data_IF_730902060878
#
_entry.id   IF_730902060878
#
_cell.length_a   1.000
_cell.length_b   1.000
_cell.length_c   1.000
_cell.angle_alpha   90.00
_cell.angle_beta   90.00
_cell.angle_gamma   90.00
#
_symmetry.space_group_name_H-M   'P 1'
#
loop_
_entity.id
_entity.type
_entity.pdbx_description
1 polymer ?
#
# COMPACT_ATOMS: atom_id res chain seq x y z
N UNK A 1 12.43 23.73 -2.77
CA UNK A 1 13.09 22.34 -3.56
C UNK A 1 12.53 21.78 -4.81
N UNK A 2 12.97 20.72 -5.25
CA UNK A 2 13.11 21.30 -6.41
C UNK A 2 12.98 19.28 -7.02
N UNK A 3 12.34 18.45 -7.64
CA UNK A 3 12.34 16.95 -7.77
C UNK A 3 13.68 16.49 -8.48
N UNK A 4 13.86 17.44 -9.52
CA UNK A 4 15.19 17.06 -10.46
C UNK A 4 17.06 16.71 -9.18
N UNK A 5 16.64 18.22 -7.96
CA UNK A 5 17.77 18.19 -6.96
C UNK A 5 17.69 16.81 -6.49
N UNK A 6 16.25 16.40 -5.49
CA UNK A 6 16.18 14.49 -4.95
C UNK A 6 16.70 13.81 -5.96
N UNK A 7 16.11 13.49 -6.84
CA UNK A 7 16.13 12.38 -8.03
C UNK A 7 18.40 12.29 -8.22
N UNK A 8 18.73 13.06 -8.49
CA UNK A 8 20.62 13.68 -8.39
C UNK A 8 21.03 13.29 -6.67
N UNK A 9 20.27 13.57 -5.84
CA UNK A 9 20.79 13.30 -4.60
C UNK A 9 20.96 11.80 -4.54
N UNK A 10 19.26 11.03 -4.95
CA UNK A 10 19.17 9.67 -4.51
C UNK A 10 20.43 8.84 -5.49
N UNK A 11 20.21 9.04 -6.67
CA UNK A 11 21.33 8.60 -8.10
C UNK A 11 22.28 9.05 -7.15
N UNK A 12 23.19 9.83 -6.46
CA UNK A 12 24.68 9.96 -5.75
C UNK A 12 24.51 8.79 -4.73
N UNK A 13 23.73 7.73 -4.22
CA UNK A 13 23.36 7.00 -3.13
C UNK A 13 23.15 8.01 -1.94
N UNK A 14 23.04 9.35 -1.48
CA UNK A 14 22.53 10.11 -0.79
C UNK A 14 21.28 9.68 0.36
N UNK A 15 21.13 9.97 0.97
CA UNK A 15 19.89 9.75 1.94
C UNK A 15 18.83 11.29 1.94
N UNK A 16 17.65 10.92 1.63
CA UNK A 16 16.67 11.86 1.61
C UNK A 16 16.08 11.93 2.83
N UNK A 17 16.13 13.41 3.12
CA UNK A 17 15.44 13.78 4.60
C UNK A 17 14.05 13.92 4.49
N UNK A 18 13.84 13.87 5.45
CA UNK A 18 12.07 13.63 5.83
C UNK A 18 11.52 14.40 5.57
N UNK A 19 11.50 15.83 5.27
CA UNK A 19 10.76 16.84 4.46
C UNK A 19 11.19 16.29 3.07
N UNK A 20 12.34 15.93 2.52
CA UNK A 20 12.57 15.52 1.27
C UNK A 20 11.80 14.66 0.65
N UNK A 21 11.17 13.74 1.74
CA UNK A 21 10.26 12.56 1.33
C UNK A 21 8.86 13.01 1.02
N UNK A 22 7.67 13.82 1.85
CA UNK A 22 7.21 14.50 2.10
C UNK A 22 6.92 15.24 1.10
N UNK A 23 8.23 16.16 0.84
CA UNK A 23 7.67 16.77 -0.72
C UNK A 23 7.55 16.00 -1.82
N UNK A 24 8.44 15.00 -2.24
CA UNK A 24 7.99 13.87 -3.05
C UNK A 24 6.81 13.33 -2.71
N UNK A 25 6.15 13.00 -1.80
CA UNK A 25 4.67 12.46 -1.95
C UNK A 25 3.88 13.37 -2.55
N UNK A 26 3.81 14.49 -1.53
CA UNK A 26 2.99 15.13 -1.77
C UNK A 26 2.57 15.64 -2.90
N UNK A 27 4.20 16.40 -3.87
CA UNK A 27 3.32 17.04 -4.87
C UNK A 27 3.35 16.18 -6.06
N UNK A 28 3.99 14.14 -5.89
CA UNK A 28 2.99 13.31 -6.92
C UNK A 28 2.11 12.79 -6.34
N UNK A 29 1.52 13.52 -5.78
CA UNK A 29 0.21 13.20 -5.07
C UNK A 29 -0.85 13.60 -5.77
N UNK A 30 -0.42 15.26 -5.41
CA UNK A 30 -1.57 15.77 -5.58
C UNK A 30 -1.06 16.55 -7.50
N UNK A 31 0.14 15.81 -8.06
CA UNK A 31 -0.14 15.92 -9.93
C UNK A 31 0.77 16.98 -9.81
N UNK A 32 1.84 18.24 -8.95
CA UNK A 32 2.42 18.99 -9.60
C UNK A 32 3.91 18.27 -9.34
N UNK A 33 4.40 17.19 -9.31
CA UNK A 33 5.32 16.04 -9.47
C UNK A 33 5.25 15.47 -10.46
N UNK A 34 5.63 15.32 -11.72
CA UNK A 34 4.93 14.34 -12.85
C UNK A 34 5.50 12.68 -12.71
N UNK A 35 4.39 12.18 -13.18
CA UNK A 35 5.09 10.77 -13.34
C UNK A 35 6.42 10.41 -13.70
N UNK A 36 6.90 10.84 -14.98
CA UNK A 36 8.28 10.78 -15.89
C UNK A 36 9.51 11.29 -14.18
N UNK A 37 9.30 12.08 -13.75
CA UNK A 37 10.28 12.68 -12.56
C UNK A 37 10.12 11.54 -11.36
N UNK A 38 8.82 11.01 -10.83
CA UNK A 38 8.53 10.12 -10.00
C UNK A 38 9.24 8.58 -10.73
N UNK A 39 9.01 8.09 -11.85
CA UNK A 39 9.36 7.13 -12.05
C UNK A 39 11.12 7.45 -12.40
N UNK A 40 11.63 8.70 -12.41
CA UNK A 40 13.26 8.56 -12.36
C UNK A 40 13.72 8.28 -11.09
N UNK A 41 13.15 8.94 -9.83
CA UNK A 41 13.39 8.59 -8.65
C UNK A 41 12.75 7.33 -8.27
N UNK A 42 12.09 6.32 -8.73
CA UNK A 42 11.78 4.97 -8.03
C UNK A 42 13.36 4.25 -8.74
N UNK A 43 13.05 4.25 -9.74
CA UNK A 43 14.90 3.62 -10.52
C UNK A 43 15.85 3.49 -9.90
N UNK A 44 16.11 5.16 -9.31
CA UNK A 44 16.83 5.45 -8.13
C UNK A 44 17.31 4.46 -6.84
N UNK A 45 16.39 4.72 -6.00
CA UNK A 45 15.83 3.83 -5.51
C UNK A 45 16.27 2.59 -5.44
N UNK A 46 15.42 2.02 -6.66
CA UNK A 46 15.95 0.32 -6.90
C UNK A 46 17.49 0.49 -6.89
N UNK A 47 17.94 1.45 -7.75
CA UNK A 47 19.72 0.98 -7.78
C UNK A 47 20.44 1.28 -6.44
N UNK A 48 20.08 2.05 -5.49
CA UNK A 48 20.75 2.69 -4.68
C UNK A 48 19.90 2.16 -3.37
N UNK A 49 19.13 1.73 -2.78
CA UNK A 49 18.35 1.33 -1.83
C UNK A 49 18.06 2.53 -0.91
N UNK A 50 16.92 2.54 -0.18
CA UNK A 50 16.44 3.01 0.47
C UNK A 50 17.57 2.57 2.14
N UNK A 51 17.87 3.52 3.06
CA UNK A 51 18.14 3.50 4.71
C UNK A 51 16.43 3.11 5.70
N UNK A 52 16.71 2.31 6.60
CA UNK A 52 15.75 2.16 7.27
C UNK A 52 14.91 3.40 7.66
N UNK A 53 15.61 5.13 7.62
CA UNK A 53 14.89 6.07 8.07
C UNK A 53 14.03 6.33 6.99
N UNK A 54 14.66 6.18 5.60
CA UNK A 54 14.06 6.66 4.63
C UNK A 54 12.72 5.89 4.33
N UNK A 55 12.68 4.58 4.63
CA UNK A 55 11.85 3.61 4.26
C UNK A 55 10.76 3.52 5.43
N UNK A 56 10.95 4.06 6.56
CA UNK A 56 10.24 4.55 7.62
C UNK A 56 8.86 6.09 7.19
N UNK A 57 9.97 7.04 6.80
CA UNK A 57 9.42 7.86 6.79
C UNK A 57 8.67 8.36 5.36
N UNK A 58 9.08 7.49 4.11
CA UNK A 58 8.11 7.03 3.26
C UNK A 58 6.97 6.23 3.20
N UNK A 59 6.90 5.62 3.69
CA UNK A 59 5.98 4.56 4.35
C UNK A 59 4.80 5.74 5.15
N UNK A 60 4.94 6.34 5.92
CA UNK A 60 4.56 6.89 6.94
C UNK A 60 3.93 8.50 6.13
N UNK A 61 4.46 8.62 5.45
CA UNK A 61 4.25 10.20 4.27
C UNK A 61 3.82 8.97 3.30
N UNK A 62 3.54 8.25 2.50
CA UNK A 62 2.34 7.48 1.86
C UNK A 62 0.70 7.20 2.70
N UNK A 63 1.03 6.63 3.80
CA UNK A 63 -0.05 6.47 4.70
C UNK A 63 -0.99 7.90 4.74
N UNK A 64 0.01 9.07 5.22
CA UNK A 64 -0.33 10.12 5.40
C UNK A 64 -1.28 10.89 4.21
N UNK A 65 -0.50 10.49 3.07
CA UNK A 65 -0.91 11.37 2.16
C UNK A 65 -2.78 11.28 1.52
N UNK A 66 -3.63 10.80 2.56
CA UNK A 66 -5.01 10.87 2.30
C UNK A 66 -5.53 9.94 3.46
N UNK A 67 -6.55 9.66 3.37
CA UNK A 67 -8.01 8.94 4.89
C UNK A 67 -7.24 8.04 5.65
N UNK A 68 -7.26 7.98 6.97
CA UNK A 68 -6.84 6.64 7.81
C UNK A 68 -7.78 6.39 8.34
N UNK A 69 -8.53 5.09 8.30
CA UNK A 69 -9.30 4.73 9.48
C UNK A 69 -8.63 4.42 10.65
N UNK A 70 -10.45 4.98 11.24
CA UNK A 70 -9.95 4.74 12.49
C UNK A 70 -10.75 3.43 13.80
N UNK A 71 -9.87 2.77 13.55
CA UNK A 71 -10.29 1.41 13.79
C UNK A 71 -10.33 1.32 15.40
N UNK A 72 -10.51 2.08 16.17
CA UNK A 72 -10.50 2.26 17.75
C UNK A 72 -11.75 1.90 18.57
N UNK A 73 -12.31 2.12 17.49
CA UNK A 73 -14.12 1.46 18.01
C UNK A 73 -14.40 0.12 17.77
N UNK A 74 -13.75 -0.99 17.42
CA UNK A 74 -13.32 -2.26 17.64
C UNK A 74 -12.61 -2.89 18.64
N UNK A 75 -12.96 -3.63 19.48
CA UNK A 75 -12.26 -3.89 20.57
C UNK A 75 -11.17 -5.28 19.97
N UNK A 76 -9.84 -4.86 20.84
CA UNK A 76 -8.71 -5.95 20.77
C UNK A 76 -8.00 -5.59 19.79
N UNK A 77 -6.99 -6.55 19.31
CA UNK A 77 -5.99 -5.87 18.33
C UNK A 77 -6.71 -6.82 17.29
N UNK A 78 -6.20 -5.51 16.26
CA UNK A 78 -6.54 -5.75 14.71
C UNK A 78 -5.76 -6.79 14.05
N UNK A 79 -5.61 -7.22 13.37
CA UNK A 79 -4.41 -7.82 12.47
C UNK A 79 -5.00 -6.98 11.02
N UNK A 80 -4.07 -7.20 10.32
CA UNK A 80 -3.95 -7.26 8.78
C UNK A 80 -2.84 -8.18 8.27
N UNK A 81 -2.45 -8.85 7.15
CA UNK A 81 -1.56 -9.88 6.64
C UNK A 81 -1.05 -9.33 5.07
N UNK A 82 0.16 -9.06 5.09
CA UNK A 82 0.35 -8.38 4.03
C UNK A 82 1.41 -9.47 3.19
N UNK A 83 0.60 -9.31 1.90
CA UNK A 83 0.99 -9.96 0.67
C UNK A 83 2.54 -10.35 0.20
N UNK A 84 3.31 -11.33 -0.25
CA UNK A 84 4.28 -11.93 0.51
C UNK A 84 5.31 -11.31 -1.30
N UNK A 85 4.07 -11.17 -2.30
CA UNK A 85 3.79 -10.49 -3.70
C UNK A 85 3.76 -12.18 -4.76
N UNK A 86 3.83 -11.62 -6.21
CA UNK A 86 3.74 -12.45 -7.00
C UNK A 86 2.46 -13.94 -6.83
N UNK A 87 2.24 -14.89 -6.33
CA UNK A 87 1.62 -15.88 -7.08
C UNK A 87 0.92 -16.53 -5.60
N UNK A 88 1.64 -15.50 -4.45
CA UNK A 88 1.04 -16.19 -3.00
C UNK A 88 -0.16 -15.88 -2.22
N UNK A 89 -1.14 -14.85 -2.90
CA UNK A 89 -2.32 -13.99 -2.23
C UNK A 89 -3.57 -15.10 -2.14
N UNK A 90 -3.46 -16.35 -2.50
CA UNK A 90 -4.46 -17.30 -2.03
C UNK A 90 -4.18 -17.23 -0.51
N UNK A 91 -3.25 -17.39 -0.14
CA UNK A 91 -2.77 -17.49 1.29
C UNK A 91 -3.78 -16.60 2.33
N UNK A 92 -4.04 -15.62 2.30
CA UNK A 92 -5.16 -14.50 2.51
C UNK A 92 -6.33 -15.10 2.70
N UNK A 93 -7.24 -15.49 1.53
CA UNK A 93 -8.31 -16.51 1.32
C UNK A 93 -8.63 -17.35 2.35
N UNK A 94 -7.58 -18.06 2.97
CA UNK A 94 -7.39 -19.64 4.21
C UNK A 94 -7.16 -18.53 5.55
N UNK A 95 -6.41 -17.94 4.94
CA UNK A 95 -5.86 -17.51 6.98
C UNK A 95 -6.28 -16.75 7.05
N UNK A 96 -7.42 -15.64 6.56
CA UNK A 96 -7.94 -14.34 7.42
C UNK A 96 -9.15 -14.81 7.90
N UNK A 97 -10.00 -15.52 7.09
CA UNK A 97 -11.16 -16.79 8.26
C UNK A 97 -10.46 -17.42 9.21
N UNK A 98 -9.67 -18.14 9.19
CA UNK A 98 -9.25 -19.08 10.28
C UNK A 98 -8.87 -17.95 11.38
N UNK A 99 -7.82 -16.77 11.13
CA UNK A 99 -7.48 -16.05 12.23
C UNK A 99 -8.83 -15.15 12.99
N UNK A 100 -10.04 -14.84 12.34
CA UNK A 100 -11.38 -14.10 12.88
C UNK A 100 -11.76 -15.65 13.56
N UNK A 101 -11.84 -16.73 13.33
CA UNK A 101 -12.88 -18.41 13.82
C UNK A 101 -11.66 -17.84 15.67
N UNK A 102 -10.62 -17.38 15.54
CA UNK A 102 -9.74 -17.67 16.50
C UNK A 102 -9.89 -16.69 18.03
N UNK A 103 -11.10 -15.28 17.31
CA UNK A 103 -11.07 -14.18 17.81
C UNK A 103 -10.83 -13.23 17.75
N UNK A 104 -9.43 -13.08 17.10
CA UNK A 104 -8.57 -12.02 16.68
C UNK A 104 -9.28 -10.82 15.01
N UNK A 105 -9.85 -9.88 15.70
CA UNK A 105 -9.99 -9.64 14.16
C UNK A 105 -9.61 -8.68 12.94
N UNK A 106 -9.75 -9.13 11.94
CA UNK A 106 -9.08 -9.20 10.49
C UNK A 106 -10.03 -7.80 10.06
N UNK A 107 -8.90 -6.62 9.85
CA UNK A 107 -9.41 -5.32 8.98
C UNK A 107 -8.22 -5.15 8.02
N UNK A 108 -8.78 -6.23 6.89
CA UNK A 108 -7.89 -6.39 6.26
C UNK A 108 -8.32 -5.23 4.70
N UNK A 109 -7.55 -4.64 4.02
CA UNK A 109 -7.62 -3.98 2.62
C UNK A 109 -6.46 -4.27 1.89
N UNK A 110 -6.97 -4.45 0.46
CA UNK A 110 -6.21 -5.07 -0.13
C UNK A 110 -5.83 -4.34 -1.59
N UNK A 111 -5.36 -4.79 -2.68
CA UNK A 111 -4.96 -4.07 -3.72
C UNK A 111 -5.01 -5.36 -5.03
N UNK A 112 -5.18 -4.75 -6.07
CA UNK A 112 -5.53 -5.97 -6.87
C UNK A 112 -3.76 -6.28 -7.67
N UNK A 113 -3.87 -7.23 -8.11
CA UNK A 113 -2.16 -7.41 -8.66
C UNK A 113 -1.47 -6.46 -10.12
N UNK A 114 -0.52 -7.16 -9.85
CA UNK A 114 0.78 -6.16 -10.78
C UNK A 114 0.91 -7.65 -11.80
N UNK A 115 0.92 -6.86 -13.27
CA UNK A 115 1.32 -7.36 -14.35
C UNK A 115 -0.13 -8.65 -14.88
N UNK A 116 0.44 -9.69 -15.16
CA UNK A 116 0.21 -10.94 -14.98
C UNK A 116 -0.33 -11.84 -13.78
N UNK A 117 -0.37 -11.34 -12.50
CA UNK A 117 -1.02 -11.99 -11.58
C UNK A 117 -1.64 -11.29 -11.03
N UNK A 118 -2.85 -12.30 -10.56
CA UNK A 118 -4.39 -11.51 -10.02
C UNK A 118 -3.89 -11.34 -8.27
N UNK A 119 -4.00 -10.48 -8.08
CA UNK A 119 -4.07 -9.92 -6.39
C UNK A 119 -5.58 -10.29 -5.55
N UNK A 120 -5.52 -10.12 -4.26
CA UNK A 120 -6.16 -10.79 -3.71
C UNK A 120 -7.97 -10.26 -4.08
N UNK A 121 -7.60 -9.22 -4.32
CA UNK A 121 -9.49 -8.84 -4.44
C UNK A 121 -9.75 -9.29 -6.19
N UNK A 122 -8.65 -9.45 -6.87
CA UNK A 122 -9.30 -10.19 -8.13
C UNK A 122 -9.61 -11.21 -7.58
N UNK A 123 -9.22 -11.97 -7.16
CA UNK A 123 -9.19 -13.64 -6.50
C UNK A 123 -10.73 -13.48 -5.99
N UNK A 124 -11.40 -12.53 -5.10
CA UNK A 124 -12.73 -12.73 -4.50
C UNK A 124 -13.76 -11.85 -5.17
N UNK A 125 -13.01 -11.04 -6.45
CA UNK A 125 -14.28 -10.48 -6.96
C UNK A 125 -14.39 -11.63 -8.37
N UNK A 126 -13.79 -12.60 -8.71
CA UNK A 126 -14.19 -14.28 -9.22
C UNK A 126 -15.24 -14.83 -8.83
N UNK A 127 -15.22 -14.65 -7.35
CA UNK A 127 -17.07 -15.52 -6.56
C UNK A 127 -18.05 -14.16 -7.06
N UNK A 128 -18.98 -15.14 -7.66
CA UNK A 128 -20.51 -14.39 -8.74
C UNK A 128 -21.02 -14.00 -6.67
N UNK A 129 -21.70 -12.63 -7.25
CA UNK A 129 -21.80 -11.95 -6.00
C UNK A 129 -20.94 -11.76 -5.27
N UNK A 130 -19.87 -11.73 -5.28
CA UNK A 130 -18.69 -10.78 -3.89
C UNK A 130 -18.16 -9.69 -4.71
N UNK A 131 -18.64 -9.07 -3.35
CA UNK A 131 -17.92 -7.33 -4.00
C UNK A 131 -16.89 -6.81 -3.12
N UNK A 132 -15.87 -6.24 -3.10
CA UNK A 132 -14.68 -5.65 -2.41
C UNK A 132 -15.00 -4.28 -2.12
N UNK A 133 -15.65 -3.56 -3.24
CA UNK A 133 -16.32 -1.70 -2.63
C UNK A 133 -17.14 -2.15 -1.65
N UNK A 134 -16.72 -2.01 -0.45
CA UNK A 134 -16.98 -1.64 1.00
C UNK A 134 -17.40 -0.70 0.71
N UNK A 135 -18.86 0.16 1.28
CA UNK A 135 -18.83 1.30 2.08
C UNK A 135 -18.34 1.11 3.87
N UNK A 136 -17.89 2.27 3.92
CA UNK A 136 -16.94 2.04 5.61
C UNK A 136 -17.71 1.38 6.64
N UNK A 137 -19.04 1.75 6.64
CA UNK A 137 -19.85 1.62 7.79
C UNK A 137 -19.84 -0.16 7.68
N UNK A 138 -20.33 -0.49 6.34
CA UNK A 138 -20.13 -2.22 6.18
C UNK A 138 -18.73 -2.72 6.38
N UNK A 139 -17.75 -2.04 6.37
CA UNK A 139 -16.94 -2.67 6.52
C UNK A 139 -16.45 -2.97 8.12
N UNK A 140 -16.35 -1.82 9.04
CA UNK A 140 -16.53 -1.87 10.30
C UNK A 140 -17.58 -2.76 10.64
N UNK A 141 -19.02 -3.02 10.27
CA UNK A 141 -20.07 -4.12 10.85
C UNK A 141 -19.61 -5.53 10.76
N UNK A 142 -18.65 -5.57 9.67
CA UNK A 142 -18.29 -7.12 9.18
C UNK A 142 -17.26 -8.00 10.22
N UNK A 143 -16.71 -6.07 10.46
CA UNK A 143 -15.11 -6.51 11.46
C UNK A 143 -15.94 -6.94 13.29
N UNK A 144 -16.92 -6.23 13.52
CA UNK A 144 -17.52 -6.24 14.87
C UNK A 144 -18.75 -7.73 14.78
N UNK A 145 -18.80 -8.12 13.81
CA UNK A 145 -20.37 -9.12 13.91
C UNK A 145 -19.70 -10.25 13.40
N UNK A 146 -18.47 -10.42 13.07
CA UNK A 146 -18.08 -11.91 12.19
C UNK A 146 -16.59 -11.73 12.98
N UNK A 147 -15.89 -10.77 12.61
CA UNK A 147 -14.58 -10.99 13.00
C UNK A 147 -13.75 -10.40 11.78
N UNK A 148 -14.11 -10.22 10.72
CA UNK A 148 -13.62 -10.13 9.33
C UNK A 148 -14.13 -9.13 8.23
N UNK A 149 -13.51 -8.41 7.62
CA UNK A 149 -13.61 -7.75 6.74
C UNK A 149 -12.45 -7.55 5.76
N UNK A 150 -13.02 -7.79 4.66
CA UNK A 150 -11.69 -7.87 3.30
C UNK A 150 -12.84 -6.39 2.51
N UNK A 151 -11.76 -5.77 2.19
CA UNK A 151 -11.89 -4.70 1.52
C UNK A 151 -10.56 -4.17 0.17
N UNK A 152 -11.32 -3.56 -1.04
CA UNK A 152 -10.46 -2.81 -1.93
C UNK A 152 -9.90 -1.70 -1.00
N UNK A 153 -8.51 -1.28 -2.14
CA UNK A 153 -8.52 0.19 -1.37
C UNK A 153 -9.47 1.37 -2.06
N UNK A 154 -9.51 2.29 -1.39
CA UNK A 154 -10.46 3.51 -2.10
C UNK A 154 -9.49 4.24 -2.67
N UNK A 155 -10.36 5.39 -3.17
CA UNK A 155 -9.50 6.37 -4.02
C UNK A 155 -8.60 7.48 -3.31
N UNK A 156 -9.37 7.77 -1.45
CA UNK A 156 -8.95 8.42 -1.19
C UNK A 156 -8.39 7.52 0.30
N UNK A 157 -8.44 6.67 0.54
CA UNK A 157 -7.34 5.56 1.20
C UNK A 157 -5.85 5.30 0.34
N UNK A 158 -4.38 5.65 1.41
CA UNK A 158 -3.28 6.26 1.01
C UNK A 158 -3.12 6.57 -0.92
N UNK A 159 -3.48 7.43 -1.51
CA UNK A 159 -4.02 8.24 -3.06
C UNK A 159 -2.58 7.84 -2.77
N UNK A 160 -0.98 8.04 -2.80
CA UNK A 160 0.02 8.03 -3.37
C UNK A 160 0.34 6.29 -3.37
N UNK A 161 0.36 5.84 -2.46
CA UNK A 161 0.40 4.18 -2.60
C UNK A 161 -0.37 3.48 -4.31
N UNK A 162 -1.82 4.13 -4.65
CA UNK A 162 -2.04 4.04 -5.59
C UNK A 162 -1.59 4.31 -6.76
N UNK A 163 -1.23 5.78 -6.59
CA UNK A 163 -0.62 6.23 -8.05
C UNK A 163 0.88 5.14 -8.02
N UNK A 164 2.09 5.44 -7.08
CA UNK A 164 2.69 4.40 -7.20
C UNK A 164 2.58 3.34 -7.73
N UNK A 165 1.75 2.92 -7.16
CA UNK A 165 1.72 1.15 -7.45
C UNK A 165 1.51 1.04 -9.01
N UNK A 166 0.61 1.76 -9.42
CA UNK A 166 0.14 2.02 -10.95
C UNK A 166 1.60 2.14 -11.89
N UNK A 167 2.08 3.28 -11.15
CA UNK A 167 3.58 3.63 -12.12
C UNK A 167 4.04 2.56 -11.95
N UNK A 168 4.68 1.67 -11.01
CA UNK A 168 5.30 0.56 -10.74
C UNK A 168 5.48 -0.94 -11.95
N UNK A 169 3.86 -0.31 -12.00
CA UNK A 169 3.32 -1.71 -12.84
C UNK A 169 4.50 -1.50 -14.24
N UNK A 170 4.58 -0.66 -14.62
CA UNK A 170 4.52 -0.50 -15.98
C UNK A 170 6.13 0.26 -16.20
N UNK A 171 6.94 -0.08 -15.17
CA UNK A 171 8.37 0.15 -14.61
C UNK A 171 9.40 -0.60 -14.43
N UNK A 172 8.43 -2.05 -14.89
CA UNK A 172 9.13 -3.06 -14.34
C UNK A 172 9.90 -2.92 -12.87
N UNK A 173 9.18 -2.26 -11.88
CA UNK A 173 9.80 -2.23 -10.41
C UNK A 173 8.97 -2.98 -9.92
N UNK A 174 9.71 -3.98 -9.80
CA UNK A 174 8.34 -5.08 -8.75
C UNK A 174 8.73 -5.50 -7.82
N UNK A 175 8.07 -6.11 -6.85
CA UNK A 175 8.09 -6.28 -5.48
C UNK A 175 8.93 -6.61 -4.68
N UNK A 176 10.27 -7.31 -5.33
CA UNK A 176 11.51 -8.15 -4.65
C UNK A 176 12.71 -6.60 -5.09
N UNK A 177 12.52 -5.85 -5.28
CA UNK A 177 13.36 -4.59 -5.28
C UNK A 177 12.89 -3.31 -4.27
N UNK A 178 11.82 -2.89 -4.26
CA UNK A 178 11.03 -2.51 -3.09
C UNK A 178 9.95 -3.27 -2.16
N UNK A 179 10.93 -3.58 -0.97
CA UNK A 179 10.08 -3.97 0.05
C UNK A 179 10.04 -2.61 1.15
N UNK A 180 8.93 -1.83 0.31
CA UNK A 180 8.20 -0.91 1.23
C UNK A 180 7.69 -2.11 2.32
N UNK A 181 8.22 -1.74 3.42
CA UNK A 181 7.22 -2.50 4.52
C UNK A 181 5.97 -1.90 4.85
N UNK A 182 5.00 -2.33 4.23
CA UNK A 182 3.70 -2.08 4.94
C UNK A 182 3.61 -2.83 5.89
N UNK A 183 3.98 -1.81 6.92
CA UNK A 183 3.70 -1.86 8.37
C UNK A 183 2.64 -0.86 8.77
N UNK A 184 1.52 -1.38 8.96
CA UNK A 184 0.23 -1.16 9.04
C UNK A 184 -0.06 -1.24 10.74
#
# INVERSE_FOLDING_TARGET
MRMYDLIEKKKLGMELTTDEIRFMIDGFTDGTIPDYQMSAMTMAICFQGMSKRETVDLTLAMRDSGDVLDLSSIPGVKVDKHSTGGVGDKTSLALTPIIASLGVPVAKMSGRGLGHTGGTIDKLESFPGFTTALPEEIFFKNVREIGIALAGQTANLAPADKKLYALRDVMAVSYTHLTLPTIC
#
